data_IF_490840406489
#
_entry.id   IF_490840406489
#
_cell.length_a   1.000
_cell.length_b   1.000
_cell.length_c   1.000
_cell.angle_alpha   90.00
_cell.angle_beta   90.00
_cell.angle_gamma   90.00
#
_symmetry.space_group_name_H-M   'P 1'
#
loop_
_entity.id
_entity.type
_entity.pdbx_description
1 polymer ?
#
# COMPACT_ATOMS: atom_id res chain seq x y z
N UNK A 1 -3.88 16.87 -3.31
CA UNK A 1 -3.72 15.11 -3.46
C UNK A 1 -4.21 14.51 -2.40
N UNK A 2 -5.33 13.89 -1.44
CA UNK A 2 -5.35 13.17 -0.64
C UNK A 2 -4.56 11.93 -0.54
N UNK A 3 -4.48 11.78 0.89
CA UNK A 3 -3.41 10.17 1.32
C UNK A 3 -4.20 9.51 0.51
N UNK A 4 -5.20 8.82 0.16
CA UNK A 4 -6.21 7.90 -0.56
C UNK A 4 -5.40 7.88 -1.90
N UNK A 5 -5.56 8.95 -2.45
CA UNK A 5 -4.36 9.33 -3.86
C UNK A 5 -3.57 9.43 -3.93
N UNK A 6 -2.64 9.30 -3.30
CA UNK A 6 -0.83 9.00 -3.21
C UNK A 6 -1.05 7.63 -3.27
N UNK A 7 -1.70 7.08 -2.15
CA UNK A 7 -1.59 5.50 -1.95
C UNK A 7 -2.01 4.55 -3.44
N UNK A 8 -2.87 5.15 -3.95
CA UNK A 8 -3.60 4.62 -5.16
C UNK A 8 -2.33 4.70 -6.41
N UNK A 9 -1.25 6.01 -6.31
CA UNK A 9 -1.04 5.89 -7.17
C UNK A 9 0.32 5.13 -7.10
N UNK A 10 0.56 4.86 -6.02
CA UNK A 10 1.82 3.97 -5.52
C UNK A 10 1.05 2.52 -5.76
N UNK A 11 0.34 2.35 -5.77
CA UNK A 11 -0.54 0.45 -5.97
C UNK A 11 -0.55 0.38 -7.36
N UNK A 12 -0.92 1.41 -8.12
CA UNK A 12 -0.92 1.75 -9.71
C UNK A 12 0.17 1.27 -10.33
N UNK A 13 1.40 1.87 -9.70
CA UNK A 13 2.89 1.81 -9.74
C UNK A 13 3.27 0.17 -9.78
N UNK A 14 3.45 0.07 -8.39
CA UNK A 14 3.83 -1.48 -8.01
C UNK A 14 3.19 -2.10 -8.89
N UNK A 15 2.09 -2.58 -8.72
CA UNK A 15 1.15 -3.42 -9.73
C UNK A 15 0.66 -3.41 -11.04
N UNK A 16 1.65 -2.43 -11.63
CA UNK A 16 1.30 -2.45 -13.18
C UNK A 16 0.08 -2.37 -13.39
N UNK A 17 -0.78 -1.67 -12.65
CA UNK A 17 -2.32 -1.30 -13.64
C UNK A 17 -2.56 0.08 -13.40
N UNK A 18 -3.82 0.25 -14.09
CA UNK A 18 -5.11 1.26 -14.21
C UNK A 18 -5.05 2.16 -12.39
N UNK A 19 -4.89 3.41 -12.32
CA UNK A 19 -5.08 3.60 -11.12
C UNK A 19 -6.76 3.65 -10.66
N UNK A 20 -7.31 3.64 -11.83
CA UNK A 20 -8.62 3.43 -11.46
C UNK A 20 -9.40 2.40 -11.45
N UNK A 21 -8.54 0.79 -11.19
CA UNK A 21 -8.85 -0.41 -11.00
C UNK A 21 -8.37 -0.41 -9.68
N UNK A 22 -7.79 0.74 -8.77
CA UNK A 22 -6.98 0.30 -7.35
C UNK A 22 -8.40 0.77 -6.16
N UNK A 23 -9.10 -0.15 -5.81
CA UNK A 23 -10.29 -0.36 -5.13
C UNK A 23 -9.68 -0.13 -3.10
N UNK A 24 -10.27 0.34 -2.64
CA UNK A 24 -9.99 0.28 -1.24
C UNK A 24 -10.80 -1.43 -0.60
N UNK A 25 -11.14 -2.32 -0.98
CA UNK A 25 -11.49 -2.89 -0.94
C UNK A 25 -10.40 -4.31 -1.35
N UNK A 26 -9.29 -3.28 -2.13
CA UNK A 26 -8.13 -4.58 -2.41
C UNK A 26 -7.39 -5.44 -1.30
N UNK A 27 -7.04 -6.56 -1.23
CA UNK A 27 -6.02 -7.85 -0.37
C UNK A 27 -5.14 -8.37 -1.11
N UNK A 28 -4.34 -9.25 -0.47
CA UNK A 28 -3.50 -10.40 -1.00
C UNK A 28 -4.49 -11.18 -1.61
N UNK A 29 -6.06 -11.15 -0.91
CA UNK A 29 -6.37 -12.90 -1.66
C UNK A 29 -7.22 -12.38 -2.33
N UNK A 30 -7.71 -11.45 -3.20
CA UNK A 30 -8.76 -11.10 -4.00
C UNK A 30 -7.88 -10.01 -5.69
N UNK A 31 -6.19 -9.68 -5.02
CA UNK A 31 -5.46 -9.25 -6.24
C UNK A 31 -4.37 -10.09 -6.59
N UNK A 32 -4.48 -10.60 -7.91
CA UNK A 32 -3.49 -11.84 -8.34
C UNK A 32 -2.36 -10.92 -8.45
N UNK A 33 -2.06 -9.88 -8.51
CA UNK A 33 -1.26 -9.12 -9.00
C UNK A 33 -0.15 -9.05 -7.48
N UNK A 34 -1.21 -9.05 -6.41
CA UNK A 34 -0.07 -8.94 -5.06
C UNK A 34 0.31 -9.84 -4.51
N UNK A 35 1.13 -10.31 -4.99
CA UNK A 35 1.92 -11.79 -4.62
C UNK A 35 3.07 -11.36 -2.96
N UNK A 36 3.73 -12.14 -2.66
CA UNK A 36 4.69 -11.73 -1.75
C UNK A 36 5.96 -10.52 -1.66
N UNK A 37 6.07 -10.84 -3.29
CA UNK A 37 7.34 -9.75 -3.63
C UNK A 37 6.95 -8.33 -3.97
N UNK A 38 5.91 -7.96 -4.21
CA UNK A 38 4.71 -6.83 -4.62
C UNK A 38 4.77 -6.48 -4.01
N UNK A 39 4.64 -7.07 -2.10
CA UNK A 39 4.20 -6.67 -0.94
C UNK A 39 5.24 -6.30 -0.42
N UNK A 40 6.58 -6.30 -0.33
CA UNK A 40 7.71 -5.98 -0.40
C UNK A 40 8.08 -4.03 -0.80
N UNK A 41 7.86 -4.94 -2.06
CA UNK A 41 7.81 -3.28 -3.40
C UNK A 41 6.97 -2.55 -3.31
N UNK A 42 5.70 -2.68 -2.46
CA UNK A 42 4.84 -1.50 -2.53
C UNK A 42 5.34 -1.32 -1.04
N UNK A 43 5.73 -2.13 0.19
CA UNK A 43 6.15 -1.46 1.43
C UNK A 43 6.87 -0.24 1.39
N UNK A 44 8.34 -0.81 0.47
CA UNK A 44 9.80 -0.09 0.59
C UNK A 44 9.19 1.20 -0.50
N UNK A 45 8.44 1.75 -1.55
CA UNK A 45 8.34 2.42 -2.07
C UNK A 45 7.11 3.44 -1.31
N UNK A 46 6.38 2.84 -0.14
CA UNK A 46 5.46 3.87 0.63
C UNK A 46 6.18 3.94 1.31
N UNK A 47 7.62 3.51 1.94
CA UNK A 47 8.55 4.10 2.85
C UNK A 47 9.03 4.88 2.77
N UNK A 48 9.79 5.16 1.14
CA UNK A 48 10.39 6.21 -0.04
C UNK A 48 9.25 7.15 0.28
N UNK A 49 8.34 7.18 -0.30
CA UNK A 49 7.21 8.43 -1.01
C UNK A 49 6.94 9.15 0.50
N UNK A 50 7.06 8.66 1.43
CA UNK A 50 6.29 8.79 2.91
C UNK A 50 7.19 9.41 3.90
N UNK A 51 8.02 8.48 4.04
CA UNK A 51 9.68 9.08 4.40
C UNK A 51 9.11 8.24 6.04
N UNK A 52 8.43 7.25 5.72
CA UNK A 52 8.29 6.29 7.05
C UNK A 52 9.22 4.95 7.06
N UNK A 53 9.03 3.98 8.47
CA UNK A 53 9.97 2.74 8.07
C UNK A 53 8.58 1.75 8.49
N UNK A 54 7.75 0.35 8.10
CA UNK A 54 7.25 0.24 8.40
C UNK A 54 8.04 -1.20 9.53
N UNK A 55 8.30 -2.06 10.61
CA UNK A 55 8.22 -2.94 11.27
C UNK A 55 8.08 -4.18 10.63
N UNK A 56 8.72 -5.13 10.96
CA UNK A 56 8.42 -6.92 10.63
C UNK A 56 7.12 -7.53 10.55
N UNK A 57 6.63 -6.61 11.95
CA UNK A 57 5.39 -7.27 12.16
C UNK A 57 4.34 -6.33 11.48
N UNK A 58 4.58 -4.98 11.29
CA UNK A 58 3.51 -4.48 10.01
C UNK A 58 3.54 -5.01 9.07
N UNK A 59 4.73 -5.23 8.78
CA UNK A 59 4.57 -5.77 6.78
C UNK A 59 4.11 -7.03 6.79
N UNK A 60 4.09 -8.01 7.65
CA UNK A 60 3.01 -9.43 7.51
C UNK A 60 1.83 -8.62 7.81
N UNK A 61 1.58 -8.01 8.43
CA UNK A 61 0.08 -7.21 8.37
C UNK A 61 -0.48 -6.64 7.13
N UNK A 62 0.48 -6.30 6.70
CA UNK A 62 0.32 -4.81 5.48
C UNK A 62 -0.20 -5.85 4.10
N UNK A 63 -1.82 -6.51 4.19
CA UNK A 63 -2.28 -7.49 3.61
C UNK A 63 -3.64 -7.03 2.76
N UNK A 64 -4.06 -5.87 3.11
CA UNK A 64 -4.98 -4.91 2.00
C UNK A 64 -4.48 -3.49 2.52
N UNK A 65 -5.68 -2.53 1.11
CA UNK A 65 -5.44 -1.27 1.14
C UNK A 65 -5.42 -1.06 2.49
N UNK A 66 -6.63 -0.43 3.06
CA UNK A 66 -7.04 -0.34 4.32
C UNK A 66 -6.07 -0.40 5.56
N UNK A 67 -5.38 -1.75 5.20
CA UNK A 67 -4.42 -1.58 6.49
C UNK A 67 -3.24 -1.13 6.03
N UNK A 68 -3.13 -0.58 5.37
CA UNK A 68 -1.68 -0.01 4.81
C UNK A 68 -2.39 1.59 5.28
N UNK A 69 -3.34 2.12 5.01
CA UNK A 69 -3.82 3.43 4.77
C UNK A 69 -3.97 3.27 6.09
N UNK A 70 -4.50 2.38 7.48
CA UNK A 70 -4.20 2.91 8.55
C UNK A 70 -3.18 3.04 9.33
N UNK A 71 -2.06 2.37 8.83
CA UNK A 71 -0.79 2.15 9.55
C UNK A 71 -0.55 3.70 8.64
N UNK A 72 -0.56 4.38 7.75
CA UNK A 72 -0.05 5.50 7.40
C UNK A 72 -0.71 6.75 8.55
N UNK A 73 -1.82 6.90 8.52
CA UNK A 73 -2.54 7.27 9.46
C UNK A 73 -2.50 7.43 10.80
N UNK A 74 -1.83 6.20 11.59
CA UNK A 74 -1.11 5.93 12.43
C UNK A 74 -0.07 6.79 13.05
N UNK A 75 0.86 6.53 11.93
CA UNK A 75 2.07 7.56 11.95
C UNK A 75 1.75 8.87 11.59
N UNK A 76 0.67 9.62 11.58
CA UNK A 76 0.56 11.05 11.54
C UNK A 76 0.51 11.31 10.06
N UNK A 77 0.32 10.82 8.98
CA UNK A 77 0.26 11.12 7.47
C UNK A 77 -1.28 11.44 7.83
N UNK A 78 -2.07 12.67 7.96
CA UNK A 78 -3.71 13.03 7.35
C UNK A 78 -3.64 13.84 6.27
#
# INVERSE_FOLDING_TARGET
>A
MGLKDRLRALFADVFETDRGMIDESMTTKNTAEWDSLRSIVLATTIESEFGIEFSDQELVTLDSFQKIYQSLIGKGLA
#
